data_IF_074996984103
#
_entry.id   IF_074996984103
#
_cell.length_a   1.000
_cell.length_b   1.000
_cell.length_c   1.000
_cell.angle_alpha   90.00
_cell.angle_beta   90.00
_cell.angle_gamma   90.00
#
_symmetry.space_group_name_H-M   'P 1'
#
loop_
_entity.id
_entity.type
_entity.pdbx_description
1 polymer ?
#
# COMPACT_ATOMS: atom_id res chain seq x y z
N UNK A 1 12.59 7.62 25.25
CA UNK A 1 11.63 6.39 24.51
C UNK A 1 11.42 5.54 25.28
N UNK A 2 9.94 5.23 25.38
CA UNK A 2 9.49 5.03 26.19
C UNK A 2 8.83 3.47 25.52
N UNK A 3 8.98 2.19 26.45
CA UNK A 3 8.67 1.01 26.02
C UNK A 3 7.16 0.93 26.56
N UNK A 4 6.80 0.49 25.52
CA UNK A 4 4.99 0.24 25.84
C UNK A 4 5.51 -1.44 25.86
N UNK A 5 4.40 -1.84 26.80
CA UNK A 5 4.64 -3.27 27.27
C UNK A 5 3.93 -4.06 25.91
N UNK A 6 4.65 -5.06 25.65
CA UNK A 6 3.85 -5.76 24.95
C UNK A 6 2.60 -6.61 25.35
N UNK A 7 1.94 -7.07 24.87
CA UNK A 7 0.49 -8.20 25.46
C UNK A 7 1.36 -9.35 25.36
N UNK A 8 1.33 -10.17 26.38
CA UNK A 8 1.35 -11.36 26.14
C UNK A 8 1.24 -12.06 25.06
N UNK A 9 1.33 -13.64 24.34
CA UNK A 9 0.68 -14.04 23.27
C UNK A 9 -0.63 -14.79 23.59
N UNK A 10 -1.13 -14.99 24.90
CA UNK A 10 -2.10 -15.63 25.18
C UNK A 10 -3.03 -14.56 24.96
N UNK A 11 -3.33 -13.61 25.54
CA UNK A 11 -3.47 -12.45 25.20
C UNK A 11 -4.09 -12.02 24.13
N UNK A 12 -3.08 -12.15 22.93
CA UNK A 12 -3.43 -12.46 21.53
C UNK A 12 -4.27 -13.20 20.76
N UNK A 13 -4.28 -14.63 20.79
CA UNK A 13 -4.92 -15.39 20.82
C UNK A 13 -6.65 -15.21 21.34
N UNK A 14 -6.62 -14.84 22.74
CA UNK A 14 -7.46 -14.68 23.50
C UNK A 14 -8.96 -13.67 22.40
N UNK A 15 -8.24 -12.94 21.94
CA UNK A 15 -9.00 -11.06 21.36
C UNK A 15 -9.18 -11.64 19.74
N UNK A 16 -7.92 -12.29 18.89
CA UNK A 16 -8.42 -12.70 17.56
C UNK A 16 -9.94 -14.01 17.53
N UNK A 17 -9.84 -14.85 18.64
CA UNK A 17 -10.74 -15.82 18.71
C UNK A 17 -12.20 -14.69 19.28
N UNK A 18 -12.49 -13.64 20.21
CA UNK A 18 -13.70 -12.83 20.47
C UNK A 18 -14.43 -11.82 19.64
N UNK A 19 -13.34 -11.70 18.87
CA UNK A 19 -13.60 -10.44 17.95
C UNK A 19 -13.62 -10.60 16.10
N UNK A 20 -14.56 -12.00 15.65
CA UNK A 20 -13.82 -12.94 14.10
C UNK A 20 -14.91 -11.50 12.95
N UNK A 21 -15.44 -10.47 13.28
CA UNK A 21 -15.72 -9.79 12.10
C UNK A 21 -14.97 -8.56 12.10
N UNK A 22 -14.54 -7.77 12.89
CA UNK A 22 -14.18 -6.76 13.22
C UNK A 22 -12.55 -5.88 13.18
N UNK A 23 -11.58 -7.38 13.16
CA UNK A 23 -10.24 -6.98 13.39
C UNK A 23 -9.69 -7.75 12.38
N UNK A 24 -8.87 -7.35 11.20
CA UNK A 24 -8.69 -7.87 9.79
C UNK A 24 -7.23 -8.67 10.47
N UNK A 25 -7.13 -9.69 9.57
CA UNK A 25 -5.42 -10.29 9.90
C UNK A 25 -4.24 -10.18 9.62
N UNK A 26 -2.76 -9.95 10.11
CA UNK A 26 -2.06 -9.81 9.64
C UNK A 26 -1.71 -9.67 7.92
N UNK A 27 -2.25 -10.57 7.69
CA UNK A 27 -2.61 -10.81 6.14
C UNK A 27 -3.54 -9.22 5.01
N UNK A 28 -4.43 -9.74 6.04
CA UNK A 28 -5.27 -8.26 5.54
C UNK A 28 -5.26 -7.07 5.33
N UNK A 29 -4.39 -6.81 6.76
CA UNK A 29 -3.51 -5.37 7.11
C UNK A 29 -2.79 -4.99 6.02
N UNK A 30 -1.91 -5.96 5.71
CA UNK A 30 -0.80 -5.96 4.62
C UNK A 30 -1.44 -5.33 3.80
N UNK A 31 -2.12 -6.04 2.75
CA UNK A 31 -3.18 -5.95 1.58
C UNK A 31 -3.59 -4.81 2.07
N UNK A 32 -4.39 -4.46 2.50
CA UNK A 32 -4.79 -3.08 2.81
C UNK A 32 -4.36 -1.93 2.88
N UNK A 33 -3.25 -2.21 3.41
CA UNK A 33 -1.93 -0.93 3.78
C UNK A 33 -1.94 -0.81 2.52
N UNK A 34 -1.11 -2.08 1.72
CA UNK A 34 -1.22 -1.28 0.46
C UNK A 34 -1.77 -0.56 -0.79
N UNK A 35 -2.98 -0.66 -0.77
CA UNK A 35 -3.95 -0.44 -1.24
C UNK A 35 -4.55 1.26 -0.89
N UNK A 36 -3.91 0.96 0.28
CA UNK A 36 -4.01 2.48 1.00
C UNK A 36 -3.54 3.35 0.58
N UNK A 37 -1.98 3.05 -0.10
CA UNK A 37 -1.10 3.61 -0.38
C UNK A 37 -1.31 4.02 -2.22
N UNK A 38 -2.04 3.32 -2.58
CA UNK A 38 -2.50 3.58 -4.30
C UNK A 38 -3.64 3.91 -4.62
N UNK A 39 -4.53 3.52 -3.37
CA UNK A 39 -6.19 4.10 -3.34
C UNK A 39 -6.84 4.32 -2.09
N UNK A 40 -7.83 4.74 -2.39
CA UNK A 40 -8.35 5.66 -1.28
C UNK A 40 -9.46 4.40 -0.26
N UNK A 41 -8.70 4.09 0.61
CA UNK A 41 -9.84 2.87 1.45
C UNK A 41 -10.99 3.64 1.82
N UNK A 42 -12.07 2.72 2.22
CA UNK A 42 -13.26 2.46 2.64
C UNK A 42 -12.94 3.25 4.31
N UNK A 43 -13.83 3.87 4.90
CA UNK A 43 -13.68 4.14 6.41
C UNK A 43 -13.27 3.21 7.46
N UNK A 44 -14.26 2.31 6.99
CA UNK A 44 -14.46 1.03 7.81
C UNK A 44 -12.90 -0.30 8.22
N UNK A 45 -12.19 -0.09 7.17
CA UNK A 45 -11.07 -0.75 6.66
C UNK A 45 -10.21 0.20 7.11
N UNK A 46 -9.88 1.13 7.13
CA UNK A 46 -9.37 2.48 7.72
C UNK A 46 -9.44 2.20 9.20
N UNK A 47 -10.22 1.78 9.92
CA UNK A 47 -10.72 1.59 11.60
C UNK A 47 -10.13 0.29 12.09
N UNK A 48 -10.04 -0.74 11.31
CA UNK A 48 -9.74 -2.17 11.37
C UNK A 48 -8.32 -1.76 11.09
N UNK A 49 -7.52 -1.59 9.86
CA UNK A 49 -5.95 -1.38 9.85
C UNK A 49 -5.47 -0.66 11.20
N UNK A 50 -6.20 0.37 11.85
CA UNK A 50 -5.88 1.10 13.18
C UNK A 50 -5.57 0.35 14.21
N UNK A 51 -6.80 -0.26 14.47
CA UNK A 51 -7.03 -0.84 15.92
C UNK A 51 -5.95 -2.23 15.75
N UNK A 52 -5.38 -2.95 14.63
CA UNK A 52 -4.75 -3.98 14.39
C UNK A 52 -2.78 -3.72 14.87
N UNK A 53 -3.44 -2.29 14.16
CA UNK A 53 -1.50 -1.55 14.31
C UNK A 53 -1.41 -1.65 15.86
N UNK A 54 -2.77 -1.03 16.47
CA UNK A 54 -2.31 -0.75 18.16
C UNK A 54 -1.31 -2.41 18.74
N UNK A 55 -1.53 -3.31 18.49
CA UNK A 55 -1.09 -4.55 19.07
C UNK A 55 0.04 -5.65 18.33
N UNK A 56 -0.53 -5.53 16.61
CA UNK A 56 0.89 -6.01 15.74
C UNK A 56 2.11 -5.02 15.83
N UNK A 57 3.00 -5.32 16.18
CA UNK A 57 4.28 -4.33 15.75
C UNK A 57 4.53 -4.32 14.50
N UNK A 58 4.55 -5.73 13.97
CA UNK A 58 5.11 -6.18 12.91
C UNK A 58 4.43 -5.44 11.57
N UNK A 59 2.99 -5.83 11.61
CA UNK A 59 2.03 -4.71 10.48
C UNK A 59 2.85 -2.72 10.60
N UNK A 60 3.14 -2.28 12.09
CA UNK A 60 3.53 -1.23 12.32
C UNK A 60 4.70 -0.87 11.47
N UNK A 61 5.90 -1.83 11.71
CA UNK A 61 6.93 -1.59 11.06
C UNK A 61 6.67 -1.90 9.39
N UNK A 62 6.02 -2.46 8.85
CA UNK A 62 5.54 -2.74 7.31
C UNK A 62 4.80 -1.52 7.43
N UNK A 63 3.83 -1.07 7.13
CA UNK A 63 3.02 0.32 7.09
C UNK A 63 4.26 1.62 7.34
N UNK A 64 5.23 1.47 8.06
CA UNK A 64 6.36 2.76 8.42
C UNK A 64 6.99 2.72 7.16
N UNK A 65 7.41 1.40 6.86
CA UNK A 65 8.09 1.09 5.68
C UNK A 65 7.79 1.80 4.22
N UNK A 66 6.43 1.24 3.94
CA UNK A 66 5.52 1.42 3.19
C UNK A 66 5.62 3.31 2.82
N UNK A 67 5.18 4.32 4.35
CA UNK A 67 4.50 5.43 4.39
C UNK A 67 6.59 5.97 4.14
N UNK A 68 8.04 5.20 4.27
CA UNK A 68 9.25 5.80 4.11
C UNK A 68 9.38 5.86 2.21
N UNK A 69 8.90 4.58 1.64
CA UNK A 69 9.07 5.00 -0.08
C UNK A 69 8.21 6.09 0.06
N UNK A 70 7.26 5.93 0.08
CA UNK A 70 6.27 6.60 -0.35
C UNK A 70 6.54 8.66 -0.47
N UNK A 71 6.93 8.55 0.85
CA UNK A 71 7.12 9.81 0.99
C UNK A 71 8.26 10.37 0.28
N UNK A 72 9.49 8.87 0.09
CA UNK A 72 10.83 9.42 -1.07
C UNK A 72 10.54 9.79 -2.05
N UNK A 73 9.83 8.85 -2.64
CA UNK A 73 9.02 8.67 -4.05
C UNK A 73 8.35 9.90 -4.63
N UNK A 74 7.56 10.59 -3.82
CA UNK A 74 7.11 12.11 -3.58
C UNK A 74 7.67 13.17 -3.57
N UNK A 75 8.76 12.93 -3.01
CA UNK A 75 9.71 14.11 -3.08
C UNK A 75 10.74 14.10 -4.17
N UNK A 76 10.44 12.88 -4.66
CA UNK A 76 11.34 12.57 -6.16
C UNK A 76 10.98 13.38 -6.97
N UNK A 77 9.40 12.88 -7.19
CA UNK A 77 8.45 12.92 -7.80
C UNK A 77 8.22 14.42 -8.10
N UNK A 78 8.45 15.28 -7.06
CA UNK A 78 7.98 16.50 -6.99
C UNK A 78 9.56 17.47 -7.83
N UNK A 79 10.37 16.64 -7.60
CA UNK A 79 11.49 17.04 -7.93
C UNK A 79 11.94 16.79 -9.55
N UNK A 80 11.34 15.99 -10.02
CA UNK A 80 11.49 15.10 -11.56
C UNK A 80 10.33 16.45 -12.07
N UNK A 81 9.33 16.89 -11.37
CA UNK A 81 8.04 17.40 -12.30
C UNK A 81 8.68 18.91 -12.43
N UNK A 82 10.13 19.41 -11.37
CA UNK A 82 10.82 20.83 -11.60
C UNK A 82 11.78 20.58 -12.45
N UNK A 83 12.30 19.40 -12.75
CA UNK A 83 13.69 18.97 -13.55
C UNK A 83 12.62 19.05 -15.31
N UNK A 84 13.61 19.94 -15.90
CA UNK A 84 12.79 19.87 -17.44
C UNK A 84 13.32 18.37 -17.79
N UNK A 85 12.61 17.36 -17.55
CA UNK A 85 12.61 15.88 -18.45
C UNK A 85 12.32 16.35 -19.48
N UNK A 86 13.20 16.68 -20.19
CA UNK A 86 12.84 17.05 -21.96
C UNK A 86 13.65 15.28 -22.09
N UNK A 87 13.19 14.42 -21.66
CA UNK A 87 13.20 13.26 -22.12
C UNK A 87 11.33 12.78 -22.58
N UNK A 88 10.86 13.33 -23.78
CA UNK A 88 10.26 12.56 -24.79
C UNK A 88 10.48 11.35 -24.69
N UNK A 89 9.30 11.04 -23.61
CA UNK A 89 9.41 8.89 -23.74
C UNK A 89 8.11 8.99 -24.63
N UNK A 90 8.74 9.03 -26.02
CA UNK A 90 7.96 8.55 -27.10
C UNK A 90 8.18 7.20 -26.91
N UNK A 91 7.07 6.35 -27.36
CA UNK A 91 7.00 5.06 -28.26
C UNK A 91 7.88 5.34 -29.28
N UNK A 92 9.33 4.15 -29.39
CA UNK A 92 9.79 4.38 -31.06
C UNK A 92 8.18 4.10 -31.79
N UNK A 93 8.12 4.63 -33.21
CA UNK A 93 6.98 4.45 -34.17
C UNK A 93 6.70 2.92 -34.14
N UNK A 94 7.88 1.97 -34.47
CA UNK A 94 7.70 0.76 -34.34
C UNK A 94 6.76 0.15 -33.54
N UNK A 95 7.26 0.66 -32.15
CA UNK A 95 6.52 -0.13 -30.58
C UNK A 95 5.20 0.59 -31.09
N UNK A 96 4.57 1.79 -31.32
CA UNK A 96 3.35 2.51 -31.40
C UNK A 96 2.74 1.67 -32.46
N UNK A 97 3.01 1.55 -33.41
CA UNK A 97 2.16 0.97 -34.76
C UNK A 97 2.15 -1.02 -34.25
N UNK A 98 3.24 -1.82 -33.26
CA UNK A 98 2.67 -3.00 -32.78
C UNK A 98 1.40 -3.13 -31.98
N UNK A 99 1.44 -1.85 -30.72
CA UNK A 99 0.29 -1.63 -30.40
C UNK A 99 -0.94 -1.26 -30.92
N UNK A 100 -1.05 -0.21 -31.91
CA UNK A 100 -1.87 -0.24 -32.67
C UNK A 100 -2.91 -1.05 -33.58
N UNK A 101 -2.02 -2.15 -33.96
CA UNK A 101 -2.51 -3.59 -34.61
C UNK A 101 -2.98 -4.79 -33.76
N UNK A 102 -2.46 -4.75 -32.24
CA UNK A 102 -2.82 -5.90 -31.20
C UNK A 102 -3.88 -5.05 -30.73
N UNK A 103 -4.64 -4.11 -30.70
CA UNK A 103 -5.80 -3.66 -30.45
C UNK A 103 -7.14 -3.85 -31.09
N UNK A 104 -6.09 -3.44 -32.44
CA UNK A 104 -7.28 -3.73 -33.47
C UNK A 104 -7.62 -4.85 -33.64
N UNK A 105 -7.00 -5.99 -33.84
CA UNK A 105 -7.02 -7.69 -33.81
C UNK A 105 -7.74 -8.10 -32.55
N UNK A 106 -7.79 -7.28 -31.59
CA UNK A 106 -8.40 -8.02 -30.54
C UNK A 106 -10.41 -6.98 -30.65
N UNK A 107 -10.08 -6.03 -30.90
CA UNK A 107 -11.56 -5.64 -31.11
C UNK A 107 -12.37 -6.34 -32.38
N UNK A 108 -12.35 -7.45 -32.96
CA UNK A 108 -13.08 -8.43 -33.82
C UNK A 108 -13.22 -9.20 -33.26
#
# INVERSE_FOLDING_TARGET
MKKRPGMSAKAMLMMSKAMGGFMPTCREVSQLTSREFDEKLLFRQRLGIRLHLIFCKWCRLYRNQLQFIDNFLRRYSADVEKAPIGIEISLSDETRDRFKRAIKDNSK
#
